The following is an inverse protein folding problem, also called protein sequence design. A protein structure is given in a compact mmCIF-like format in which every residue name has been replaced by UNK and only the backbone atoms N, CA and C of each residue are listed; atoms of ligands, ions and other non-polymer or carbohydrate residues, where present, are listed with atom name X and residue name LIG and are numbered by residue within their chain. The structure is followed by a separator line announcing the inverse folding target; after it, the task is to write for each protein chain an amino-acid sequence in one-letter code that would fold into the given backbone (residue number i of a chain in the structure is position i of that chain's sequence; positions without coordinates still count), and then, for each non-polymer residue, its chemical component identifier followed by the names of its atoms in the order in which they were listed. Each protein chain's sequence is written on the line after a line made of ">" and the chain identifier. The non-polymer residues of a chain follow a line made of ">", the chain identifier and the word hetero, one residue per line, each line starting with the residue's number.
data_IF_831650979067
#
_entry.id   IF_831650979067
#
_cell.length_a   1.000
_cell.length_b   1.000
_cell.length_c   1.000
_cell.angle_alpha   90.00
_cell.angle_beta   90.00
_cell.angle_gamma   90.00
#
_symmetry.space_group_name_H-M   'P 1'
#
loop_
_entity.id
_entity.type
_entity.pdbx_description
1 polymer ?
#
# COMPACT_ATOMS: atom_id res chain seq x y z
N UNK A 1 -57.43 12.94 -95.63
CA UNK A 1 -57.13 13.94 -94.99
C UNK A 1 -56.50 13.40 -93.46
N UNK A 2 -55.59 12.68 -93.30
CA UNK A 2 -54.91 12.14 -91.81
C UNK A 2 -53.89 13.37 -91.03
N UNK A 3 -54.75 13.61 -89.78
CA UNK A 3 -53.75 14.83 -88.84
C UNK A 3 -52.97 13.79 -88.04
N UNK A 4 -51.75 13.39 -88.04
CA UNK A 4 -50.48 13.25 -87.50
C UNK A 4 -50.55 14.51 -85.90
N UNK A 5 -50.58 13.82 -85.31
CA UNK A 5 -50.24 14.00 -83.95
C UNK A 5 -49.04 13.99 -83.43
N UNK A 6 -47.68 14.70 -82.97
CA UNK A 6 -46.55 14.74 -82.47
C UNK A 6 -46.92 14.34 -80.80
N UNK A 7 -46.58 13.43 -80.22
CA UNK A 7 -46.30 13.73 -78.37
C UNK A 7 -44.86 14.05 -77.94
N UNK A 8 -44.54 14.94 -77.59
CA UNK A 8 -43.78 15.16 -76.81
C UNK A 8 -43.24 15.11 -75.64
N UNK A 9 -42.34 13.85 -75.61
CA UNK A 9 -42.06 13.07 -74.06
C UNK A 9 -41.04 14.23 -73.52
N UNK A 10 -41.16 14.63 -73.00
CA UNK A 10 -39.74 15.50 -71.33
C UNK A 10 -39.78 14.70 -70.54
N UNK A 11 -38.24 13.78 -70.81
CA UNK A 11 -37.83 13.22 -69.94
C UNK A 11 -36.70 14.09 -68.98
N UNK A 12 -38.15 14.12 -67.39
CA UNK A 12 -37.22 15.08 -66.18
C UNK A 12 -36.46 14.35 -65.70
N UNK A 13 -34.79 14.66 -65.57
CA UNK A 13 -34.17 13.03 -65.03
C UNK A 13 -33.94 13.48 -63.45
N UNK A 14 -34.66 13.11 -62.73
CA UNK A 14 -34.07 13.38 -61.24
C UNK A 14 -33.04 13.04 -60.90
N UNK A 15 -31.67 14.24 -60.62
CA UNK A 15 -30.62 13.63 -60.16
C UNK A 15 -30.89 13.44 -58.67
N UNK A 16 -31.13 12.41 -58.02
CA UNK A 16 -30.95 12.49 -56.36
C UNK A 16 -29.37 12.65 -56.04
N UNK A 17 -29.00 13.98 -55.22
CA UNK A 17 -27.99 14.37 -54.80
C UNK A 17 -28.29 13.69 -53.25
N UNK A 18 -26.99 12.28 -53.23
CA UNK A 18 -26.74 11.44 -52.12
C UNK A 18 -25.87 12.72 -51.39
N UNK A 19 -26.47 13.18 -50.04
CA UNK A 19 -26.02 13.86 -49.20
C UNK A 19 -25.08 12.82 -48.47
N UNK A 20 -23.90 12.40 -48.52
CA UNK A 20 -22.82 12.00 -47.97
C UNK A 20 -22.97 12.22 -46.31
N UNK A 21 -23.41 11.52 -45.21
CA UNK A 21 -22.95 10.96 -43.85
C UNK A 21 -21.30 11.54 -43.72
N UNK A 22 -21.06 12.74 -43.00
CA UNK A 22 -19.71 12.83 -42.80
C UNK A 22 -19.51 11.49 -42.33
N UNK A 23 -18.30 11.22 -42.14
CA UNK A 23 -17.78 9.96 -41.85
C UNK A 23 -17.77 10.22 -40.05
N UNK A 24 -18.42 8.56 -39.53
CA UNK A 24 -18.05 8.60 -38.15
C UNK A 24 -17.00 8.64 -37.46
N UNK A 25 -16.09 9.86 -36.73
CA UNK A 25 -15.02 9.74 -36.55
C UNK A 25 -14.82 8.57 -35.44
N UNK A 26 -13.88 7.81 -35.73
CA UNK A 26 -13.40 6.50 -34.83
C UNK A 26 -13.43 6.91 -33.51
N UNK A 27 -13.81 6.71 -32.35
CA UNK A 27 -13.88 6.86 -31.31
C UNK A 27 -11.46 6.49 -30.97
N UNK A 28 -11.63 7.60 -29.97
CA UNK A 28 -10.17 7.04 -29.46
C UNK A 28 -9.41 5.64 -29.18
N UNK A 29 -8.53 4.99 -29.29
CA UNK A 29 -8.03 4.01 -28.91
C UNK A 29 -7.43 3.51 -27.44
N UNK A 30 -7.97 3.08 -26.89
CA UNK A 30 -7.49 3.05 -25.12
C UNK A 30 -5.80 2.91 -25.13
N UNK A 31 -5.24 4.03 -24.54
CA UNK A 31 -4.35 3.80 -23.66
C UNK A 31 -3.81 3.46 -22.93
N UNK A 32 -2.52 2.11 -23.05
CA UNK A 32 -2.55 1.49 -21.71
C UNK A 32 -1.49 2.30 -20.90
N UNK A 33 -1.94 2.09 -19.51
CA UNK A 33 -1.69 2.77 -18.64
C UNK A 33 -0.94 1.74 -17.80
N UNK A 34 1.19 1.50 -17.27
CA UNK A 34 1.46 0.96 -16.22
C UNK A 34 1.29 1.83 -15.04
N UNK A 35 1.40 3.10 -14.77
CA UNK A 35 1.03 3.92 -13.63
C UNK A 35 0.40 5.30 -14.15
N UNK A 36 -0.28 5.59 -13.11
CA UNK A 36 -0.86 4.96 -11.71
C UNK A 36 -1.68 3.49 -12.28
N UNK A 37 -1.97 3.02 -11.59
CA UNK A 37 -3.15 2.17 -11.23
C UNK A 37 -4.68 2.43 -10.36
N UNK A 38 -5.96 2.08 -10.69
CA UNK A 38 -6.76 2.65 -9.94
C UNK A 38 -6.74 2.23 -8.42
N UNK A 39 -6.68 2.95 -7.38
CA UNK A 39 -6.71 3.25 -6.13
C UNK A 39 -5.47 3.13 -5.61
N UNK A 40 -4.63 3.12 -6.26
CA UNK A 40 -2.26 4.03 -5.82
C UNK A 40 -2.86 4.60 -5.19
N UNK A 41 -2.40 5.03 -4.44
CA UNK A 41 -1.84 6.19 -3.70
C UNK A 41 -0.42 6.32 -3.63
N UNK A 42 0.53 7.49 -3.79
CA UNK A 42 1.36 8.07 -4.05
C UNK A 42 2.13 8.89 -2.46
N UNK A 43 3.24 8.75 -1.87
CA UNK A 43 3.00 9.38 -0.69
C UNK A 43 3.49 10.87 -1.04
N UNK A 44 2.81 11.63 0.06
CA UNK A 44 2.98 13.18 -0.49
C UNK A 44 4.42 13.50 0.25
N UNK A 45 4.53 14.69 -0.64
CA UNK A 45 5.66 14.79 -0.14
C UNK A 45 5.63 15.98 1.11
N UNK A 46 4.86 16.90 1.07
CA UNK A 46 4.28 17.82 2.14
C UNK A 46 2.94 17.72 2.51
N UNK A 47 2.47 18.58 3.41
CA UNK A 47 1.13 18.83 3.72
C UNK A 47 0.12 18.82 2.40
N UNK A 48 0.76 19.38 1.59
CA UNK A 48 -0.15 19.89 0.50
C UNK A 48 -0.20 19.04 -0.69
N UNK A 49 1.38 18.49 -1.18
CA UNK A 49 1.67 17.93 -2.57
C UNK A 49 2.00 16.61 -2.62
N UNK A 50 2.22 16.17 -3.60
CA UNK A 50 3.05 14.75 -3.59
C UNK A 50 3.47 14.46 -5.45
N UNK A 51 4.57 13.98 -5.76
CA UNK A 51 4.65 13.51 -7.32
C UNK A 51 4.11 12.15 -7.72
N UNK A 52 3.62 12.23 -8.73
CA UNK A 52 3.12 10.52 -8.87
C UNK A 52 4.25 10.53 -10.15
N UNK A 53 4.17 9.20 -10.89
CA UNK A 53 4.86 8.57 -11.49
C UNK A 53 3.21 8.30 -12.79
N UNK A 54 3.11 8.70 -14.04
CA UNK A 54 2.66 8.52 -14.95
C UNK A 54 3.18 7.81 -16.34
N UNK A 55 2.69 6.23 -16.50
CA UNK A 55 3.77 5.71 -17.34
C UNK A 55 3.01 4.88 -18.13
N UNK A 56 3.29 4.46 -19.30
CA UNK A 56 2.36 3.29 -20.15
C UNK A 56 3.19 3.27 -21.52
N UNK A 57 2.31 2.34 -22.13
CA UNK A 57 2.94 2.37 -23.54
C UNK A 57 1.30 2.79 -24.47
N UNK A 58 1.95 3.60 -25.85
CA UNK A 58 1.59 4.09 -26.79
C UNK A 58 1.01 2.50 -27.79
N UNK A 59 -0.07 2.77 -28.39
CA UNK A 59 -0.22 1.73 -29.55
C UNK A 59 0.27 2.64 -31.12
N UNK A 60 0.54 3.87 -31.08
CA UNK A 60 1.52 4.54 -31.77
C UNK A 60 1.54 5.55 -31.36
N UNK A 61 3.39 6.42 -32.02
CA UNK A 61 3.72 7.36 -31.48
C UNK A 61 3.36 8.86 -31.18
N UNK A 62 2.60 9.38 -30.17
CA UNK A 62 2.23 10.87 -30.38
C UNK A 62 2.64 12.02 -30.50
N UNK A 63 2.42 12.81 -30.98
CA UNK A 63 2.73 14.18 -31.54
C UNK A 63 2.56 14.87 -29.32
N UNK A 64 2.21 14.71 -29.09
CA UNK A 64 1.86 15.39 -27.76
C UNK A 64 0.85 14.47 -26.39
N UNK A 65 1.29 14.33 -25.38
CA UNK A 65 0.58 13.95 -24.00
C UNK A 65 -0.19 14.73 -23.88
N UNK A 66 -1.19 14.97 -23.11
CA UNK A 66 -1.96 15.73 -22.27
C UNK A 66 -2.76 15.40 -21.16
N UNK A 67 -2.57 15.78 -19.63
CA UNK A 67 -3.17 15.40 -18.53
C UNK A 67 -3.88 16.26 -17.77
N UNK A 68 -4.96 15.43 -16.95
CA UNK A 68 -5.68 16.65 -16.46
C UNK A 68 -6.31 15.90 -15.05
N UNK A 69 -6.85 16.56 -14.17
CA UNK A 69 -7.22 15.84 -12.67
C UNK A 69 -8.22 16.48 -12.65
N UNK A 70 -9.60 15.32 -12.15
CA UNK A 70 -10.69 15.91 -11.26
C UNK A 70 -10.74 15.24 -10.02
N UNK A 71 -10.79 16.57 -9.10
CA UNK A 71 -10.88 16.81 -7.68
C UNK A 71 -12.08 16.68 -7.20
N UNK A 72 -12.92 16.21 -5.89
CA UNK A 72 -13.91 16.39 -5.01
C UNK A 72 -14.82 17.95 -6.03
N UNK A 73 -15.14 17.67 -7.44
CA UNK A 73 -15.90 17.67 -8.71
C UNK A 73 -15.25 18.77 -9.28
N UNK A 74 -13.87 19.39 -9.18
CA UNK A 74 -13.36 20.71 -9.75
C UNK A 74 -12.75 20.10 -10.89
N UNK A 75 -12.37 20.53 -12.15
CA UNK A 75 -11.52 19.69 -13.10
C UNK A 75 -10.55 20.67 -13.84
N UNK A 76 -9.49 20.55 -13.73
CA UNK A 76 -8.31 21.39 -14.08
C UNK A 76 -7.96 21.39 -15.82
N UNK A 77 -7.32 22.28 -16.08
CA UNK A 77 -7.13 22.65 -17.30
C UNK A 77 -6.54 21.35 -17.85
N UNK A 78 -6.49 21.08 -19.32
CA UNK A 78 -5.41 20.13 -20.12
C UNK A 78 -4.31 20.60 -20.21
N UNK A 79 -2.88 19.70 -19.66
CA UNK A 79 -1.51 20.28 -19.21
C UNK A 79 -1.02 19.03 -19.91
N UNK A 80 -0.23 19.83 -20.92
CA UNK A 80 0.82 19.28 -21.73
C UNK A 80 1.96 18.21 -20.94
N UNK A 81 1.80 16.84 -21.12
CA UNK A 81 2.81 16.22 -20.46
C UNK A 81 4.57 16.35 -20.66
N UNK A 82 5.79 16.51 -20.21
CA UNK A 82 6.30 16.36 -20.38
C UNK A 82 7.01 14.90 -19.81
N UNK A 83 7.13 13.74 -21.21
CA UNK A 83 7.41 12.44 -20.67
C UNK A 83 8.84 12.35 -21.62
N UNK A 84 9.26 11.22 -20.57
CA UNK A 84 10.77 10.76 -21.17
C UNK A 84 10.09 9.58 -22.21
N UNK A 85 9.96 10.02 -23.82
CA UNK A 85 9.46 8.62 -24.74
C UNK A 85 10.73 7.58 -24.71
N UNK A 86 10.51 6.17 -25.06
CA UNK A 86 11.27 5.19 -25.11
C UNK A 86 10.56 4.43 -26.50
N UNK A 87 10.86 4.51 -27.37
CA UNK A 87 10.05 3.73 -28.54
C UNK A 87 8.89 3.93 -28.25
N UNK A 88 7.66 3.36 -27.79
CA UNK A 88 6.54 2.91 -27.54
C UNK A 88 6.35 3.40 -26.02
N UNK A 89 7.25 3.69 -25.40
CA UNK A 89 7.14 3.63 -24.12
C UNK A 89 6.95 5.09 -23.52
N UNK A 90 6.53 5.60 -22.07
CA UNK A 90 6.53 6.80 -21.85
C UNK A 90 6.37 6.60 -20.13
N UNK A 91 7.46 7.65 -19.77
CA UNK A 91 7.19 7.72 -18.22
C UNK A 91 7.30 9.03 -17.68
N UNK A 92 6.40 9.86 -17.19
CA UNK A 92 6.43 11.30 -16.65
C UNK A 92 6.76 11.03 -15.15
N UNK A 93 6.92 12.86 -14.41
CA UNK A 93 6.74 12.42 -13.46
C UNK A 93 5.45 14.02 -13.32
N UNK A 94 4.58 14.10 -12.17
CA UNK A 94 3.53 15.13 -12.44
C UNK A 94 3.01 15.17 -10.71
N UNK A 95 2.91 16.52 -10.53
CA UNK A 95 2.89 16.94 -9.50
C UNK A 95 0.87 17.09 -9.18
N UNK A 96 0.48 16.97 -8.36
CA UNK A 96 -1.10 16.65 -7.49
C UNK A 96 -1.32 17.07 -6.27
N UNK A 97 -2.23 17.78 -6.18
CA UNK A 97 -2.57 18.41 -5.00
C UNK A 97 -2.93 16.73 -3.84
N UNK A 98 -2.44 17.29 -2.59
CA UNK A 98 -3.06 15.94 -1.54
C UNK A 98 -4.52 16.52 -1.34
N UNK A 99 -5.08 15.19 -0.72
CA UNK A 99 -6.72 15.80 -0.65
C UNK A 99 -7.53 14.30 -1.43
N UNK A 100 -8.89 14.63 -1.76
CA UNK A 100 -9.88 13.51 -1.92
C UNK A 100 -8.61 12.50 -3.26
N UNK A 101 -9.78 11.59 -3.90
CA UNK A 101 -9.07 10.65 -4.85
C UNK A 101 -9.47 11.96 -5.90
N UNK A 102 -8.05 11.86 -7.16
CA UNK A 102 -8.11 12.40 -8.41
C UNK A 102 -8.68 11.46 -9.30
N UNK A 103 -9.38 11.60 -10.28
CA UNK A 103 -9.52 10.78 -11.60
C UNK A 103 -8.54 11.74 -12.40
N UNK A 104 -7.79 11.17 -13.09
CA UNK A 104 -6.70 11.42 -13.51
C UNK A 104 -6.93 10.58 -15.26
N UNK A 105 -6.99 11.76 -16.14
CA UNK A 105 -7.56 11.70 -17.67
C UNK A 105 -6.39 11.87 -18.64
N UNK A 106 -6.15 10.65 -19.66
CA UNK A 106 -4.68 11.20 -20.31
C UNK A 106 -5.14 11.02 -21.68
N UNK A 107 -4.83 11.82 -22.92
CA UNK A 107 -5.18 12.29 -24.27
C UNK A 107 -3.64 12.42 -24.89
N UNK A 108 -3.59 11.83 -26.07
CA UNK A 108 -2.56 11.55 -26.94
C UNK A 108 -2.92 12.07 -28.01
N UNK A 109 -2.33 13.08 -28.73
CA UNK A 109 -2.51 13.64 -30.05
C UNK A 109 -1.45 13.81 -30.86
N UNK A 110 -1.88 13.37 -32.39
CA UNK A 110 -1.38 13.44 -33.43
C UNK A 110 -1.99 14.38 -34.79
N UNK A 111 -1.24 15.29 -35.31
CA UNK A 111 -1.85 16.11 -36.21
C UNK A 111 -2.84 17.06 -35.60
N UNK A 112 -3.32 17.40 -34.38
CA UNK A 112 -4.42 18.37 -33.76
C UNK A 112 -5.74 17.09 -33.76
N UNK A 113 -5.64 15.65 -33.48
CA UNK A 113 -6.54 14.90 -33.22
C UNK A 113 -5.92 13.75 -32.00
N UNK A 114 -6.75 13.44 -31.33
CA UNK A 114 -6.62 12.41 -30.25
C UNK A 114 -7.17 10.91 -30.64
N UNK A 115 -5.53 10.21 -30.69
CA UNK A 115 -5.60 8.93 -31.09
C UNK A 115 -5.89 7.83 -29.73
N UNK A 116 -5.49 8.43 -28.62
CA UNK A 116 -5.72 7.14 -27.31
C UNK A 116 -6.18 8.08 -26.24
N UNK A 117 -6.90 7.25 -25.65
CA UNK A 117 -6.98 7.50 -24.30
C UNK A 117 -7.10 6.97 -22.97
N UNK A 118 -6.81 7.58 -21.60
CA UNK A 118 -7.17 6.79 -20.79
C UNK A 118 -7.56 7.53 -19.55
N UNK A 119 -8.22 6.76 -18.49
CA UNK A 119 -8.88 7.30 -17.30
C UNK A 119 -8.39 6.57 -16.08
N UNK A 120 -8.63 7.03 -14.86
CA UNK A 120 -8.05 6.31 -13.84
C UNK A 120 -8.90 7.16 -12.74
N UNK A 121 -9.74 6.24 -11.93
CA UNK A 121 -10.68 6.88 -11.21
C UNK A 121 -10.17 7.27 -9.96
N UNK A 122 -9.22 6.19 -9.66
CA UNK A 122 -8.95 6.25 -8.23
C UNK A 122 -7.52 6.51 -7.64
N UNK A 123 -6.99 7.72 -8.26
CA UNK A 123 -4.95 8.30 -7.52
C UNK A 123 -5.36 9.23 -6.42
N UNK A 124 -4.33 8.85 -5.51
CA UNK A 124 -4.13 9.58 -4.11
C UNK A 124 -3.16 9.88 -3.61
N UNK A 125 -2.76 11.10 -3.29
CA UNK A 125 -1.95 11.48 -2.76
C UNK A 125 -2.23 11.79 -1.25
N UNK A 126 -1.54 10.99 -0.79
CA UNK A 126 -1.37 10.87 0.93
C UNK A 126 -0.51 10.21 1.10
N UNK A 127 -0.55 9.33 2.56
CA UNK A 127 0.21 8.00 3.15
C UNK A 127 0.17 6.88 2.84
N UNK A 128 1.65 6.38 3.15
CA UNK A 128 1.52 4.75 2.62
C UNK A 128 2.63 4.65 3.86
N UNK A 129 2.14 3.35 4.66
CA UNK A 129 2.50 2.57 5.64
C UNK A 129 3.16 1.02 4.92
N UNK A 130 4.14 0.94 5.64
CA UNK A 130 4.59 -1.07 5.65
C UNK A 130 4.36 -1.63 6.81
N UNK A 131 3.50 -2.70 6.65
CA UNK A 131 2.84 -3.33 7.76
C UNK A 131 3.37 -4.57 7.98
N UNK A 132 4.58 -4.57 9.19
CA UNK A 132 5.01 -6.53 9.22
C UNK A 132 5.05 -6.46 10.68
N UNK A 133 5.12 -8.09 10.87
CA UNK A 133 5.69 -8.31 11.66
C UNK A 133 4.66 -9.92 11.96
N UNK A 134 3.91 -10.48 13.02
CA UNK A 134 3.36 -12.02 13.27
C UNK A 134 1.59 -11.28 12.96
N UNK A 135 0.91 -12.49 13.68
CA UNK A 135 -0.29 -12.57 13.33
C UNK A 135 -1.10 -11.40 13.61
N UNK A 136 -0.83 -10.13 14.83
CA UNK A 136 -1.53 -9.37 14.74
C UNK A 136 -1.45 -7.89 14.07
N UNK A 137 -0.04 -8.04 13.00
CA UNK A 137 -0.18 -7.45 11.58
C UNK A 137 -0.09 -7.42 10.92
N UNK A 138 -1.22 -9.06 10.81
CA UNK A 138 -1.89 -9.77 9.37
C UNK A 138 -3.64 -9.33 9.71
N UNK A 139 -3.51 -10.85 8.89
CA UNK A 139 -5.41 -11.24 9.28
C UNK A 139 -5.75 -12.39 9.57
N UNK A 140 -5.12 -12.19 11.32
CA UNK A 140 -5.20 -13.15 12.13
C UNK A 140 -6.91 -12.57 13.25
N UNK A 141 -6.94 -11.48 12.73
CA UNK A 141 -8.07 -10.81 14.16
C UNK A 141 -9.66 -11.58 13.61
N UNK A 142 -10.43 -11.73 14.66
CA UNK A 142 -11.59 -12.28 14.89
C UNK A 142 -13.00 -12.12 13.52
N UNK A 143 -12.51 -10.71 13.76
CA UNK A 143 -13.56 -10.08 13.08
C UNK A 143 -12.66 -9.86 11.35
N UNK A 144 -13.47 -9.53 10.50
CA UNK A 144 -13.18 -8.73 9.19
C UNK A 144 -13.49 -7.20 9.44
N UNK A 145 -12.75 -6.26 9.17
CA UNK A 145 -12.95 -5.05 9.04
C UNK A 145 -13.17 -4.45 7.92
N UNK A 146 -13.76 -3.17 6.97
CA UNK A 146 -13.77 -2.77 5.94
C UNK A 146 -14.03 -1.07 6.42
N UNK A 147 -12.97 -0.28 5.73
CA UNK A 147 -12.84 1.15 5.77
C UNK A 147 -14.18 1.80 5.12
N UNK A 148 -14.44 2.93 6.07
CA UNK A 148 -15.51 3.56 6.51
C UNK A 148 -15.38 4.62 5.55
N UNK A 149 -14.21 4.98 4.96
CA UNK A 149 -14.16 6.57 4.34
C UNK A 149 -13.93 6.11 2.53
N UNK A 150 -13.82 4.98 2.33
CA UNK A 150 -13.63 4.72 1.15
C UNK A 150 -11.92 5.20 0.70
N UNK A 151 -11.52 5.83 1.11
CA UNK A 151 -9.97 6.24 1.36
C UNK A 151 -8.70 5.71 2.29
N UNK A 152 -9.02 4.73 1.79
CA UNK A 152 -8.15 3.79 3.17
C UNK A 152 -7.93 2.40 1.65
N UNK A 153 -7.01 2.47 1.27
CA UNK A 153 -6.06 1.84 -0.20
C UNK A 153 -4.99 0.73 0.24
N UNK A 154 -4.77 -0.86 0.04
CA UNK A 154 -3.86 -1.16 0.29
C UNK A 154 -3.03 -1.85 -0.92
N UNK A 155 -1.57 -2.59 -1.09
CA UNK A 155 -1.10 -2.74 -2.31
C UNK A 155 -0.24 -4.20 -1.49
N UNK A 156 -0.67 -5.08 -2.96
CA UNK A 156 0.24 -6.58 -2.29
C UNK A 156 1.74 -6.32 -2.32
N UNK A 157 1.98 -5.13 -3.35
CA UNK A 157 3.43 -4.91 -3.77
C UNK A 157 3.47 -5.06 -5.56
N UNK A 158 1.99 -5.20 -6.17
CA UNK A 158 1.62 -5.56 -7.55
C UNK A 158 0.06 -4.74 -7.29
N UNK A 159 -1.07 -4.95 -6.63
CA UNK A 159 -2.28 -4.45 -7.13
C UNK A 159 -2.60 -3.63 -5.98
N UNK A 160 -2.94 -2.96 -6.20
CA UNK A 160 -3.84 -1.62 -5.45
C UNK A 160 -5.87 -2.29 -5.41
N UNK A 161 -6.39 -1.86 -4.24
CA UNK A 161 -7.66 -1.80 -3.85
C UNK A 161 -7.71 -1.30 -2.83
N UNK A 162 -9.19 -1.08 -2.67
CA UNK A 162 -9.97 -0.61 -1.10
C UNK A 162 -9.28 -1.35 -0.01
N UNK A 163 -8.80 -1.23 1.58
CA UNK A 163 -8.12 -2.00 2.44
C UNK A 163 -9.54 -2.87 3.11
N UNK A 164 -10.16 -3.23 2.16
CA UNK A 164 -11.13 -4.26 3.02
C UNK A 164 -10.58 -5.46 3.84
N UNK A 165 -10.83 -6.05 4.52
CA UNK A 165 -10.27 -7.66 5.03
C UNK A 165 -10.37 -9.08 4.05
N UNK A 166 -10.27 -9.32 4.08
CA UNK A 166 -8.44 -9.99 4.28
C UNK A 166 -7.30 -8.77 3.28
N UNK A 167 -6.36 -8.53 4.18
CA UNK A 167 -5.26 -7.84 3.56
C UNK A 167 -5.03 -8.52 2.91
N UNK A 168 -3.95 -8.24 1.63
CA UNK A 168 -3.42 -8.85 0.40
C UNK A 168 -2.18 -8.94 1.12
N UNK A 169 -1.16 -9.93 0.70
CA UNK A 169 -0.01 -10.09 1.11
C UNK A 169 0.52 -9.98 2.36
N UNK A 170 -0.46 -10.18 2.91
CA UNK A 170 -0.34 -10.35 4.60
C UNK A 170 -0.96 -12.26 4.83
N UNK A 171 -0.43 -12.75 5.88
CA UNK A 171 -1.17 -13.90 6.02
C UNK A 171 -2.43 -14.13 7.13
N UNK A 172 -3.03 -15.22 6.62
CA UNK A 172 -4.29 -15.44 7.64
C UNK A 172 -5.46 -14.74 6.52
N UNK A 173 -6.97 -14.96 7.27
CA UNK A 173 -8.24 -14.61 6.38
C UNK A 173 -8.97 -14.05 7.44
N UNK A 174 -8.92 -13.36 8.24
CA UNK A 174 -9.34 -12.94 9.68
C UNK A 174 -9.53 -11.46 9.27
N UNK A 175 -9.68 -10.82 10.50
CA UNK A 175 -9.60 -9.02 10.07
C UNK A 175 -8.45 -8.43 10.59
N UNK A 176 -8.01 -7.26 9.81
CA UNK A 176 -6.86 -6.44 10.40
C UNK A 176 -7.15 -4.87 11.55
N UNK A 177 -6.46 -4.50 12.13
CA UNK A 177 -6.32 -2.89 11.91
C UNK A 177 -6.03 -1.99 10.93
N UNK A 178 -5.81 -2.48 10.15
CA UNK A 178 -5.74 -1.16 9.46
C UNK A 178 -6.70 -0.62 8.22
N UNK A 179 -7.86 -1.11 8.21
CA UNK A 179 -9.03 -0.33 7.70
C UNK A 179 -9.52 0.87 9.16
N UNK A 180 -9.56 0.51 10.41
CA UNK A 180 -10.20 1.22 10.80
C UNK A 180 -8.45 1.80 11.61
N UNK A 181 -7.48 2.23 11.28
CA UNK A 181 -6.54 2.93 11.52
C UNK A 181 -6.41 3.94 10.54
N UNK A 182 -6.57 3.22 8.88
CA UNK A 182 -6.10 4.24 7.82
C UNK A 182 -7.52 5.25 7.85
N UNK A 183 -9.07 4.70 8.22
CA UNK A 183 -10.15 5.78 8.52
C UNK A 183 -9.96 6.80 9.46
N UNK A 184 -8.80 6.57 11.13
CA UNK A 184 -9.16 7.73 11.80
C UNK A 184 -7.56 8.54 11.45
N UNK A 185 -6.76 8.02 10.24
CA UNK A 185 -5.35 9.25 9.85
C UNK A 185 -6.21 9.69 8.25
N UNK A 186 -7.18 9.02 7.30
CA UNK A 186 -8.53 9.90 6.77
C UNK A 186 -8.72 10.70 7.10
N UNK A 187 -9.99 10.51 8.31
CA UNK A 187 -10.42 11.63 9.38
C UNK A 187 -9.72 12.80 9.82
N UNK A 188 -8.20 12.96 10.03
CA UNK A 188 -7.35 13.58 10.72
C UNK A 188 -6.91 14.60 9.50
N UNK A 189 -6.64 14.01 8.58
CA UNK A 189 -5.40 14.70 7.78
C UNK A 189 -6.14 14.67 6.26
N UNK A 190 -7.14 14.50 6.42
CA UNK A 190 -8.23 14.71 4.84
C UNK A 190 -7.30 13.71 3.94
N UNK A 191 -6.54 13.18 3.31
CA UNK A 191 -5.84 12.30 2.41
C UNK A 191 -6.26 11.17 2.54
N UNK A 192 -6.20 10.57 0.81
CA UNK A 192 -6.12 8.96 1.29
C UNK A 192 -5.09 8.32 1.52
N UNK A 193 -5.04 7.51 2.74
CA UNK A 193 -4.02 6.47 3.60
C UNK A 193 -4.46 5.07 2.83
N UNK A 194 -2.89 4.73 2.46
CA UNK A 194 -2.63 2.89 2.22
C UNK A 194 -1.40 2.29 3.10
N UNK A 195 -1.80 1.25 3.05
CA UNK A 195 -1.36 -0.08 3.69
C UNK A 195 -0.41 -0.80 2.33
N UNK A 196 0.63 -1.16 2.54
CA UNK A 196 1.38 -2.29 1.88
C UNK A 196 1.60 -3.22 2.92
N UNK A 197 1.09 -4.11 3.54
CA UNK A 197 1.04 -5.58 4.19
C UNK A 197 1.96 -6.81 4.64
N UNK A 198 2.93 -7.10 4.83
CA UNK A 198 3.56 -8.16 4.69
C UNK A 198 3.93 -9.05 6.22
N UNK A 199 2.86 -8.95 6.69
CA UNK A 199 3.00 -10.15 7.86
C UNK A 199 2.89 -11.14 8.31
N UNK A 200 3.65 -12.33 8.83
CA UNK A 200 3.10 -13.48 8.75
C UNK A 200 2.92 -13.93 9.81
N UNK A 201 2.70 -14.95 10.01
CA UNK A 201 1.74 -15.54 11.33
C UNK A 201 2.46 -16.39 12.46
N UNK A 202 2.75 -16.17 13.19
CA UNK A 202 3.62 -17.42 14.30
C UNK A 202 4.89 -16.84 13.69
N UNK A 203 5.24 -15.80 13.53
CA UNK A 203 6.74 -15.56 13.17
C UNK A 203 7.73 -14.81 14.26
N UNK A 204 8.80 -15.44 14.60
CA UNK A 204 10.05 -14.56 15.65
C UNK A 204 10.91 -14.07 15.36
N UNK A 205 11.18 -12.69 15.45
CA UNK A 205 12.02 -11.52 15.45
C UNK A 205 13.51 -12.61 14.72
N UNK A 206 13.91 -13.56 14.89
CA UNK A 206 14.30 -14.58 14.54
C UNK A 206 14.07 -14.38 13.06
N UNK A 207 13.48 -15.31 12.48
CA UNK A 207 12.94 -15.66 11.06
C UNK A 207 12.98 -14.13 10.16
N UNK A 208 12.82 -13.46 10.48
CA UNK A 208 13.34 -11.40 9.73
C UNK A 208 14.56 -11.23 9.90
N UNK A 209 15.42 -11.66 10.43
CA UNK A 209 16.52 -11.62 10.28
C UNK A 209 17.13 -11.69 8.40
N UNK A 210 18.12 -10.89 8.41
CA UNK A 210 18.77 -11.40 7.07
C UNK A 210 19.44 -12.56 7.05
N UNK A 211 19.10 -13.35 5.30
CA UNK A 211 20.23 -14.41 5.73
C UNK A 211 22.04 -14.57 6.12
N UNK A 212 22.41 -15.60 6.91
CA UNK A 212 23.49 -15.17 6.36
C UNK A 212 23.71 -14.66 8.79
N UNK A 213 22.93 -14.37 9.29
CA UNK A 213 22.95 -13.38 10.50
C UNK A 213 22.43 -14.97 11.38
N UNK A 214 23.78 -15.53 12.14
CA UNK A 214 23.44 -16.78 13.29
C UNK A 214 22.83 -16.27 14.20
N UNK A 215 21.75 -17.20 14.99
CA UNK A 215 21.60 -17.32 16.47
C UNK A 215 21.77 -18.58 17.10
N UNK A 216 21.87 -18.50 18.30
CA UNK A 216 22.22 -19.99 19.31
C UNK A 216 20.85 -20.94 19.18
N UNK A 217 19.41 -20.22 19.19
CA UNK A 217 18.61 -21.14 19.33
C UNK A 217 17.47 -20.59 18.24
N UNK A 218 16.55 -22.18 17.87
CA UNK A 218 15.79 -21.51 16.83
C UNK A 218 14.70 -20.86 17.76
N UNK A 219 13.62 -20.47 16.84
CA UNK A 219 12.21 -20.22 17.24
C UNK A 219 11.15 -21.35 17.56
N UNK A 220 9.90 -21.45 18.35
CA UNK A 220 9.34 -22.35 18.67
C UNK A 220 8.50 -23.06 17.08
N UNK A 221 8.72 -22.24 15.68
CA UNK A 221 8.60 -22.82 14.81
C UNK A 221 9.19 -22.33 13.69
N UNK A 222 10.42 -23.70 13.54
CA UNK A 222 11.28 -23.26 12.56
C UNK A 222 11.30 -23.20 10.76
N UNK A 223 9.99 -23.23 10.34
CA UNK A 223 9.52 -22.76 9.05
C UNK A 223 10.48 -22.34 8.13
N UNK A 224 11.33 -21.20 9.28
CA UNK A 224 12.06 -20.35 8.03
C UNK A 224 13.16 -20.17 8.61
N UNK A 225 13.57 -21.27 9.27
CA UNK A 225 15.44 -20.52 10.23
C UNK A 225 15.66 -22.63 9.38
N UNK A 226 17.16 -22.65 9.31
CA UNK A 226 17.81 -23.49 9.05
C UNK A 226 18.96 -23.76 10.07
N UNK A 227 19.49 -25.35 10.32
CA UNK A 227 20.26 -25.36 11.47
C UNK A 227 21.87 -25.24 10.50
N UNK A 228 22.84 -24.58 11.29
CA UNK A 228 24.09 -24.71 10.72
C UNK A 228 25.04 -25.72 11.20
N UNK A 229 25.81 -26.11 10.07
CA UNK A 229 26.68 -27.56 10.26
C UNK A 229 27.94 -27.31 11.53
N UNK A 230 28.16 -25.96 11.74
CA UNK A 230 29.03 -25.66 12.94
C UNK A 230 28.03 -25.78 14.00
N UNK A 231 27.08 -26.06 14.35
CA UNK A 231 26.06 -25.38 15.33
C UNK A 231 25.73 -24.00 15.07
N UNK A 232 24.39 -23.66 15.91
CA UNK A 232 23.61 -22.60 16.02
C UNK A 232 22.08 -22.72 14.67
N UNK A 233 22.17 -21.25 14.77
CA UNK A 233 20.53 -21.40 13.56
C UNK A 233 21.17 -20.29 12.48
N UNK A 234 20.05 -19.81 11.78
CA UNK A 234 20.55 -18.67 10.95
C UNK A 234 18.98 -18.59 10.00
N UNK A 235 18.33 -17.48 9.47
CA UNK A 235 17.32 -17.43 9.15
C UNK A 235 17.35 -17.82 7.59
N UNK A 236 16.82 -18.02 6.79
CA UNK A 236 16.33 -18.66 5.55
C UNK A 236 16.25 -17.11 4.46
N UNK A 237 16.08 -16.06 5.44
CA UNK A 237 15.60 -14.77 4.90
C UNK A 237 14.53 -14.07 3.91
N UNK A 238 13.85 -15.36 3.87
CA UNK A 238 12.26 -14.91 3.26
C UNK A 238 11.66 -14.39 4.01
N UNK A 239 11.12 -14.00 4.81
CA UNK A 239 10.83 -13.27 5.03
C UNK A 239 11.40 -11.37 5.38
N UNK A 240 12.60 -11.41 5.84
CA UNK A 240 13.45 -10.16 5.39
C UNK A 240 13.24 -9.88 3.66
N UNK A 241 13.51 -10.63 2.87
CA UNK A 241 13.58 -10.22 1.31
C UNK A 241 12.41 -9.95 0.80
N UNK A 242 11.20 -10.40 1.68
CA UNK A 242 10.03 -10.14 1.01
C UNK A 242 9.71 -8.19 1.66
N UNK A 243 9.76 -8.40 2.65
CA UNK A 243 10.10 -7.20 3.36
C UNK A 243 10.70 -5.67 2.82
N UNK A 244 12.19 -6.43 2.05
CA UNK A 244 12.82 -5.17 1.53
C UNK A 244 12.25 -5.37 -0.19
N UNK A 245 11.87 -6.04 -0.43
CA UNK A 245 11.37 -6.08 -1.82
C UNK A 245 9.89 -4.87 -1.66
N UNK A 246 9.05 -5.09 -0.54
CA UNK A 246 8.21 -4.01 -0.87
C UNK A 246 8.35 -2.93 -0.64
N UNK A 247 9.43 -2.42 0.58
CA UNK A 247 10.32 -1.13 1.07
C UNK A 247 10.72 -0.58 -0.61
N UNK A 248 11.69 -1.39 -1.38
CA UNK A 248 12.20 -0.76 -2.61
C UNK A 248 10.69 -0.59 -3.50
N UNK A 249 10.17 -1.50 -3.75
CA UNK A 249 9.24 -1.20 -4.73
C UNK A 249 8.13 -0.25 -4.58
N UNK A 250 7.91 0.49 -3.24
CA UNK A 250 7.32 1.43 -3.23
C UNK A 250 8.52 2.78 -3.36
N UNK A 251 9.84 2.26 -3.93
CA UNK A 251 10.35 3.63 -4.12
C UNK A 251 10.98 4.53 -3.05
N UNK A 252 12.08 5.53 -3.63
CA UNK A 252 12.61 6.55 -2.71
C UNK A 252 11.55 7.15 -1.97
N UNK A 253 11.65 7.15 -0.54
CA UNK A 253 11.00 7.38 0.15
C UNK A 253 9.48 7.47 -0.57
N UNK A 254 9.38 6.29 -0.85
CA UNK A 254 7.95 6.00 -1.49
C UNK A 254 6.51 5.64 -0.54
N UNK A 255 7.26 5.56 0.95
CA UNK A 255 6.25 5.27 1.89
C UNK A 255 6.93 6.05 3.12
N UNK A 256 5.64 6.62 4.52
CA UNK A 256 5.86 7.22 5.10
C UNK A 256 6.49 6.40 6.41
N UNK A 257 6.21 5.18 6.82
CA UNK A 257 7.39 4.94 7.90
C UNK A 257 6.49 3.14 7.60
N UNK A 258 7.42 2.54 8.49
CA UNK A 258 7.13 0.91 8.90
C UNK A 258 6.19 0.51 10.27
N UNK A 259 5.52 0.12 10.33
CA UNK A 259 4.77 -0.32 11.42
C UNK A 259 4.78 -1.53 11.74
N UNK A 260 5.43 -1.59 12.95
CA UNK A 260 6.69 -3.29 13.37
C UNK A 260 5.41 -3.95 14.52
N UNK A 261 4.66 -5.07 14.06
CA UNK A 261 3.65 -5.48 15.56
C UNK A 261 4.43 -7.14 15.29
N UNK A 262 5.05 -7.19 16.32
CA UNK A 262 5.56 -8.30 16.77
C UNK A 262 6.45 -9.02 18.16
N UNK A 263 6.32 -9.96 18.75
CA UNK A 263 6.87 -10.06 19.76
C UNK A 263 6.80 -11.20 20.66
N UNK A 264 5.56 -11.53 20.84
CA UNK A 264 4.54 -13.05 21.33
C UNK A 264 5.32 -14.09 20.77
N UNK A 265 5.65 -14.16 19.56
CA UNK A 265 6.41 -15.87 19.38
C UNK A 265 7.98 -15.65 20.02
N UNK A 266 8.62 -14.87 20.53
CA UNK A 266 9.62 -14.58 21.61
C UNK A 266 9.59 -14.52 22.81
N UNK A 267 8.28 -14.03 23.56
CA UNK A 267 8.08 -14.07 24.76
C UNK A 267 7.57 -15.38 25.47
N UNK A 268 8.27 -15.53 26.61
CA UNK A 268 7.16 -16.68 27.15
C UNK A 268 6.82 -17.95 26.88
N UNK A 269 7.86 -18.38 25.47
CA UNK A 269 7.52 -19.67 25.27
C UNK A 269 7.12 -21.00 26.08
N UNK A 270 6.78 -21.69 25.89
CA UNK A 270 6.11 -23.42 26.14
C UNK A 270 7.57 -24.05 27.22
N UNK A 271 8.43 -24.18 25.57
CA UNK A 271 9.48 -24.63 25.85
C UNK A 271 10.89 -23.42 26.34
N UNK A 272 11.38 -22.88 27.74
CA UNK A 272 12.10 -21.83 27.86
C UNK A 272 12.97 -21.41 27.05
N UNK A 273 13.92 -22.96 26.28
CA UNK A 273 14.85 -22.57 25.48
C UNK A 273 14.36 -21.44 24.08
N UNK A 274 13.00 -21.74 23.79
CA UNK A 274 12.47 -20.95 22.72
C UNK A 274 12.15 -19.67 22.84
N UNK A 275 12.21 -19.28 24.00
CA UNK A 275 11.89 -17.84 24.93
C UNK A 275 13.07 -17.06 24.28
N UNK A 276 13.07 -16.08 23.74
CA UNK A 276 14.24 -15.16 23.29
C UNK A 276 14.86 -14.27 24.73
N UNK A 277 15.78 -14.07 25.03
CA UNK A 277 16.12 -13.09 25.88
C UNK A 277 16.06 -11.72 25.09
N UNK A 278 15.56 -10.74 26.12
CA UNK A 278 15.59 -9.08 25.74
C UNK A 278 16.32 -8.58 25.22
N UNK A 279 17.15 -8.79 25.30
CA UNK A 279 18.59 -8.46 25.06
C UNK A 279 19.30 -9.01 23.47
N UNK A 280 18.86 -10.10 23.12
CA UNK A 280 18.80 -11.19 21.84
C UNK A 280 17.39 -10.73 21.13
N UNK A 281 16.30 -10.31 21.27
CA UNK A 281 15.01 -9.56 20.77
C UNK A 281 15.69 -8.47 20.00
N UNK A 282 16.55 -7.49 20.82
CA UNK A 282 16.32 -5.90 20.57
C UNK A 282 17.26 -6.12 19.57
N UNK A 283 18.57 -6.88 20.05
CA UNK A 283 19.83 -7.05 18.91
C UNK A 283 19.28 -7.00 17.47
N UNK A 284 18.30 -8.44 17.47
CA UNK A 284 17.68 -8.53 16.04
C UNK A 284 17.00 -7.63 15.20
N UNK A 285 16.35 -6.98 16.35
CA UNK A 285 15.27 -5.88 15.55
C UNK A 285 16.44 -4.52 14.93
N UNK A 286 17.02 -4.26 15.73
CA UNK A 286 17.66 -3.56 15.72
C UNK A 286 18.60 -3.62 14.35
N UNK A 287 19.07 -4.89 13.94
CA UNK A 287 19.62 -5.54 12.84
C UNK A 287 18.61 -6.12 11.57
N UNK A 288 17.37 -6.07 11.68
CA UNK A 288 16.69 -5.61 10.71
C UNK A 288 16.34 -4.27 10.32
N UNK A 289 16.12 -3.27 11.33
CA UNK A 289 15.63 -2.04 11.17
C UNK A 289 17.02 -1.59 10.36
N UNK A 290 18.62 -1.33 10.62
CA UNK A 290 19.57 -1.10 10.25
C UNK A 290 19.63 -1.49 8.91
N UNK A 291 19.67 -2.82 8.86
CA UNK A 291 19.81 -3.32 7.61
C UNK A 291 18.96 -2.81 6.45
N UNK A 292 17.81 -3.14 6.98
CA UNK A 292 16.51 -2.31 5.74
C UNK A 292 16.79 -1.11 5.22
N UNK A 293 17.57 0.20 6.14
CA UNK A 293 17.78 0.87 5.95
C UNK A 293 18.69 1.35 5.01
N UNK A 294 19.55 0.37 5.18
CA UNK A 294 20.93 0.72 4.40
C UNK A 294 20.40 -0.11 3.09
N UNK A 295 19.31 -0.83 2.86
CA UNK A 295 19.52 -1.78 1.82
C UNK A 295 18.66 -0.76 0.64
N UNK A 296 17.69 0.16 1.24
CA UNK A 296 16.91 1.23 0.75
C UNK A 296 17.45 2.53 0.49
N UNK A 297 18.70 2.46 1.23
CA UNK A 297 19.11 3.88 0.67
C UNK A 297 19.27 4.97 1.67
N UNK A 298 18.07 4.92 2.71
CA UNK A 298 17.47 6.10 3.57
C UNK A 298 17.31 6.07 4.58
N UNK A 299 17.01 6.77 6.15
CA UNK A 299 16.45 5.98 6.90
C UNK A 299 14.79 6.99 7.40
N UNK A 300 14.52 5.70 6.59
CA UNK A 300 12.82 5.14 6.83
C UNK A 300 12.91 4.93 8.62
N UNK A 301 11.34 6.03 8.72
CA UNK A 301 11.04 5.89 10.42
C UNK A 301 10.26 4.09 11.01
N UNK A 302 10.29 3.76 11.79
CA UNK A 302 9.77 2.53 12.27
C UNK A 302 9.02 2.97 13.28
N UNK A 303 8.07 2.64 13.46
CA UNK A 303 7.23 2.26 14.89
C UNK A 303 7.33 0.59 15.23
N UNK A 304 7.44 0.89 16.53
CA UNK A 304 7.59 -0.50 17.01
C UNK A 304 6.53 -0.30 18.46
N UNK A 305 5.51 -1.57 18.14
CA UNK A 305 4.75 -1.69 19.01
C UNK A 305 5.30 -2.32 20.38
N UNK A 306 4.36 -2.15 21.36
CA UNK A 306 4.66 -3.00 22.70
C UNK A 306 3.94 -3.87 22.85
N UNK A 307 4.65 -5.29 22.49
CA UNK A 307 4.11 -7.27 22.09
C UNK A 307 4.28 -8.52 23.13
N UNK A 308 3.86 -8.68 23.84
CA UNK A 308 4.01 -10.10 24.23
C UNK A 308 3.04 -10.84 24.81
N UNK A 309 1.72 -10.58 24.42
CA UNK A 309 0.60 -10.59 25.10
C UNK A 309 0.71 -12.26 24.77
N UNK A 310 -0.07 -13.45 25.30
CA UNK A 310 -0.44 -14.68 24.38
C UNK A 310 -2.21 -14.98 25.10
N UNK A 311 -2.19 -14.77 26.28
CA UNK A 311 -3.58 -15.38 26.96
C UNK A 311 -3.88 -14.65 28.29
N UNK A 312 -4.80 -14.85 28.96
CA UNK A 312 -5.12 -14.57 30.39
C UNK A 312 -4.10 -15.67 31.26
N UNK A 313 -3.17 -14.81 32.15
CA UNK A 313 -2.02 -15.01 32.81
C UNK A 313 -0.69 -15.12 32.37
N UNK A 314 -0.86 -15.29 31.01
CA UNK A 314 0.40 -14.96 30.18
C UNK A 314 0.56 -13.37 29.10
N UNK A 315 0.05 -12.32 29.71
CA UNK A 315 -0.40 -11.03 29.35
C UNK A 315 0.94 -10.00 29.09
N UNK A 316 1.55 -10.22 29.54
CA UNK A 316 3.07 -9.98 29.44
C UNK A 316 4.45 -10.62 29.77
N UNK A 317 5.14 -10.28 28.64
CA UNK A 317 7.09 -10.18 29.21
C UNK A 317 7.44 -9.09 29.44
N UNK A 318 8.11 -8.67 30.43
CA UNK A 318 8.68 -7.75 30.83
C UNK A 318 9.97 -7.46 30.21
N UNK A 319 10.78 -8.42 29.60
CA UNK A 319 11.79 -8.45 28.93
C UNK A 319 11.94 -8.67 27.51
N UNK A 320 10.96 -9.14 26.93
CA UNK A 320 10.64 -8.59 25.47
C UNK A 320 10.11 -7.16 25.42
N UNK A 321 9.05 -6.68 26.46
CA UNK A 321 8.47 -5.22 26.23
C UNK A 321 9.80 -3.94 26.74
N UNK A 322 10.78 -4.44 27.53
CA UNK A 322 11.68 -3.69 27.96
C UNK A 322 13.20 -3.20 26.68
N UNK A 323 12.99 -4.33 26.26
CA UNK A 323 14.10 -4.38 24.69
C UNK A 323 13.41 -3.66 23.44
N UNK A 324 11.59 -3.92 23.38
CA UNK A 324 10.96 -3.13 22.41
C UNK A 324 11.21 -1.48 23.26
N UNK A 325 10.84 -1.14 24.13
CA UNK A 325 10.77 0.29 24.53
C UNK A 325 12.49 0.77 24.70
N UNK A 326 13.67 -0.52 24.61
CA UNK A 326 15.12 0.40 24.34
C UNK A 326 15.06 0.63 23.30
N UNK A 327 14.29 0.28 21.82
CA UNK A 327 14.51 1.04 20.97
C UNK A 327 14.30 2.36 20.34
N UNK A 328 13.16 2.89 21.80
CA UNK A 328 12.42 4.21 21.22
C UNK A 328 13.70 4.99 22.25
N UNK A 329 14.31 4.67 23.17
CA UNK A 329 14.51 5.20 24.13
C UNK A 329 15.99 5.82 23.02
N UNK A 330 16.60 4.82 22.81
CA UNK A 330 17.84 4.93 21.95
C UNK A 330 17.96 5.48 20.44
N UNK A 331 16.71 5.93 20.22
CA UNK A 331 16.32 6.79 18.66
C UNK A 331 16.27 5.77 17.62
N UNK A 332 16.10 4.69 17.69
CA UNK A 332 16.32 3.74 16.52
C UNK A 332 14.76 3.50 16.16
N UNK A 333 14.16 3.84 16.75
CA UNK A 333 12.47 3.78 16.20
C UNK A 333 11.45 4.11 16.88
N UNK A 334 10.86 4.54 16.64
CA UNK A 334 9.17 5.78 17.48
C UNK A 334 8.69 4.57 18.11
N UNK A 335 7.60 5.41 19.49
CA UNK A 335 6.94 3.91 20.11
C UNK A 335 5.44 3.97 18.95
N UNK A 336 5.09 2.65 19.16
CA UNK A 336 4.31 1.99 18.73
C UNK A 336 3.25 1.86 19.78
N UNK A 337 1.82 1.59 20.08
CA UNK A 337 0.66 1.28 20.88
C UNK A 337 1.41 0.03 21.74
N UNK A 338 0.79 0.05 23.07
CA UNK A 338 0.91 -1.01 23.99
C UNK A 338 -0.16 -1.63 23.60
N UNK A 339 0.02 -3.22 22.49
CA UNK A 339 -0.85 -3.91 22.43
C UNK A 339 -1.25 -5.11 23.68
N UNK A 340 -0.58 -4.73 24.96
CA UNK A 340 -0.67 -5.95 25.43
C UNK A 340 -1.28 -5.78 26.72
N UNK A 341 -1.83 -4.75 26.52
CA UNK A 341 -2.89 -3.50 27.43
C UNK A 341 -4.04 -3.92 26.56
N UNK A 342 -4.38 -4.76 25.20
CA UNK A 342 -5.86 -4.82 24.87
C UNK A 342 -5.91 -6.14 25.20
N UNK A 343 -6.98 -6.41 26.30
CA UNK A 343 -7.06 -7.62 27.77
C UNK A 343 -8.80 -7.33 27.15
N UNK A 344 -9.03 -8.83 28.13
CA UNK A 344 -10.70 -9.01 27.92
C UNK A 344 -11.59 -9.19 26.58
N UNK A 345 -12.55 -8.88 26.83
CA UNK A 345 -13.18 -8.22 25.39
C UNK A 345 -12.69 -7.92 24.05
N UNK A 346 -11.44 -7.14 24.30
CA UNK A 346 -10.85 -6.83 23.13
C UNK A 346 -9.83 -7.51 22.34
N UNK A 347 -10.09 -9.12 23.22
CA UNK A 347 -9.10 -10.45 22.51
C UNK A 347 -10.37 -11.27 22.15
N UNK A 348 -10.00 -11.75 21.15
CA UNK A 348 -10.84 -13.11 20.60
C UNK A 348 -11.30 -14.12 21.26
N UNK A 349 -12.30 -15.01 20.89
CA UNK A 349 -12.70 -16.42 22.00
C UNK A 349 -13.30 -15.72 23.55
N UNK A 350 -13.85 -14.64 23.66
CA UNK A 350 -14.49 -13.86 24.77
C UNK A 350 -13.03 -13.46 25.67
N UNK A 351 -12.18 -13.27 25.06
CA UNK A 351 -10.95 -12.86 25.94
C UNK A 351 -9.76 -13.81 26.44
N UNK A 352 -10.15 -15.36 25.66
CA UNK A 352 -9.01 -16.30 26.36
C UNK A 352 -8.01 -16.60 24.35
N UNK A 353 -7.91 -15.53 23.65
CA UNK A 353 -7.23 -15.69 22.45
C UNK A 353 -6.16 -14.82 22.62
N UNK A 354 -5.11 -15.20 21.87
CA UNK A 354 -3.72 -14.09 21.17
C UNK A 354 -4.08 -12.68 20.25
N UNK A 355 -5.27 -13.32 19.47
CA UNK A 355 -5.57 -12.49 18.51
C UNK A 355 -6.84 -11.46 19.04
N UNK A 356 -7.30 -10.46 18.33
CA UNK A 356 -7.75 -9.43 18.44
C UNK A 356 -9.39 -9.31 18.45
N UNK A 357 -10.51 -9.69 19.32
CA UNK A 357 -11.95 -9.03 18.26
C UNK A 357 -12.44 -8.40 17.85
N UNK A 358 -13.24 -8.17 17.28
CA UNK A 358 -13.78 -7.20 16.02
C UNK A 358 -13.52 -5.45 16.66
N UNK A 359 -14.34 -5.34 18.17
CA UNK A 359 -13.94 -4.30 19.26
C UNK A 359 -12.32 -4.01 18.95
N UNK A 360 -11.51 -5.06 19.50
CA UNK A 360 -9.91 -4.88 19.95
C UNK A 360 -9.37 -4.01 19.05
N UNK A 361 -9.58 -4.88 17.61
CA UNK A 361 -8.86 -4.47 16.19
C UNK A 361 -9.17 -2.48 16.05
N UNK A 362 -10.63 -2.40 15.88
CA UNK A 362 -11.08 -1.22 15.80
C UNK A 362 -9.83 -0.35 16.86
N UNK A 363 -9.96 -0.50 18.47
CA UNK A 363 -9.18 -0.12 19.65
C UNK A 363 -7.61 -0.54 19.26
N UNK A 364 -7.14 -1.13 18.71
CA UNK A 364 -5.85 -1.27 18.23
C UNK A 364 -5.40 -0.43 17.03
N UNK A 365 -6.61 -0.28 16.05
CA UNK A 365 -6.43 0.70 15.12
C UNK A 365 -6.41 2.13 15.65
N UNK A 366 -7.27 2.69 16.95
CA UNK A 366 -7.15 3.94 17.16
C UNK A 366 -6.16 4.21 17.96
N UNK A 367 -5.45 3.33 18.63
CA UNK A 367 -3.84 3.21 19.54
C UNK A 367 -2.59 3.68 18.74
N UNK A 368 -2.87 2.53 17.05
CA UNK A 368 -1.75 2.96 16.38
C UNK A 368 -1.85 4.74 15.63
N UNK A 369 -3.39 5.28 15.72
CA UNK A 369 -3.65 6.38 14.89
C UNK A 369 -2.79 7.39 15.98
N UNK A 370 -3.38 6.96 17.57
CA UNK A 370 -2.85 8.01 18.71
C UNK A 370 -0.92 8.08 18.88
N UNK A 371 -0.66 7.26 17.90
CA UNK A 371 0.96 7.39 18.14
C UNK A 371 1.34 8.01 16.64
N UNK A 372 1.00 7.99 15.60
CA UNK A 372 1.07 8.06 14.22
C UNK A 372 0.55 9.85 13.82
N UNK A 373 -0.45 10.19 14.77
CA UNK A 373 -1.12 11.63 14.45
C UNK A 373 0.24 12.14 14.96
N UNK A 374 0.38 12.79 16.24
CA UNK A 374 1.09 13.95 16.54
C UNK A 374 2.59 13.84 16.00
N UNK A 375 3.26 12.71 15.38
CA UNK A 375 4.33 12.81 14.54
C UNK A 375 4.63 12.88 13.43
N UNK A 376 3.50 12.77 12.71
CA UNK A 376 3.21 12.74 11.07
C UNK A 376 2.72 14.30 11.07
N UNK A 377 1.97 15.02 12.20
CA UNK A 377 1.73 16.36 12.22
C UNK A 377 3.01 17.47 12.55
N UNK A 378 4.52 16.94 12.94
CA UNK A 378 4.82 17.29 13.13
C UNK A 378 6.16 16.97 11.72
N UNK A 379 5.87 16.03 11.27
CA UNK A 379 6.57 15.85 10.19
C UNK A 379 6.44 16.49 8.82
N UNK A 380 5.37 17.07 8.97
CA UNK A 380 4.73 17.56 8.04
C UNK A 380 4.58 19.18 7.70
N UNK A 381 4.89 19.67 8.96
CA UNK A 381 5.15 21.27 9.22
C UNK A 381 6.46 21.72 8.53
#
# INVERSE_FOLDING_TARGET
>A
MKCFLLLSVFLVALCKLHAQTPPVEAAPAQLKLNAPLDYQVFQRSDAQKGNITISGVFAQRPKEVLVRSVVNGQTSDWIPLTAAIHDLSFSAGFELPAGGWHRLELRTQLNGKVIEEATVEHVGIGEIFIVAGQSNSANHGEEKQSTQTSRVSVCDGRRWQLANDPQPGASGQGGSFMPPLGDALVKKFNVPVAFIPCGIGATSVREWLPKGVPFPQPPTIESRVQKLPGGGWESNGTAYARLLQLMQGAGPHGFRAVLWHQGESDANQRDPNRTLPGKLYREYLENIITNSRRDIGWKAPWFVAQVSYHVPGDEASPDIRSAQASLWRDGIALAGPDSDALKGELRERQGKGVHFSGAGLREHGSRWAAQIIPWLERELK
#
